data_IF_955831343152
#
_entry.id   IF_955831343152
#
_cell.length_a   1.000
_cell.length_b   1.000
_cell.length_c   1.000
_cell.angle_alpha   90.00
_cell.angle_beta   90.00
_cell.angle_gamma   90.00
#
_symmetry.space_group_name_H-M   'P 1'
#
loop_
_entity.id
_entity.type
_entity.pdbx_description
1 polymer ?
#
# COMPACT_ATOMS: atom_id res chain seq x y z
N UNK A 1 -12.88 4.54 2.94
CA UNK A 1 -13.66 5.31 1.92
C UNK A 1 -13.14 6.92 1.32
N UNK A 2 -12.14 6.77 0.38
CA UNK A 2 -11.45 8.03 0.64
C UNK A 2 -12.60 8.81 -0.62
N UNK A 3 -12.51 10.07 -0.36
CA UNK A 3 -13.78 11.41 -0.90
C UNK A 3 -12.64 12.39 -1.26
N UNK A 4 -12.60 12.38 -2.23
CA UNK A 4 -12.07 14.13 -2.45
C UNK A 4 -12.20 14.36 -4.08
N UNK A 5 -12.70 15.76 -4.59
CA UNK A 5 -12.79 16.14 -5.67
C UNK A 5 -11.83 15.82 -6.76
N UNK A 6 -11.01 15.55 -6.12
CA UNK A 6 -9.21 14.87 -7.42
C UNK A 6 -9.31 14.26 -7.54
N UNK A 7 -10.09 12.96 -6.96
CA UNK A 7 -9.65 11.45 -6.92
C UNK A 7 -11.11 10.37 -7.82
N UNK A 8 -11.09 9.64 -8.57
CA UNK A 8 -12.03 8.90 -9.00
C UNK A 8 -12.70 8.16 -7.94
N UNK A 9 -13.57 8.34 -7.55
CA UNK A 9 -14.36 7.72 -7.19
C UNK A 9 -14.59 6.17 -7.10
N UNK A 10 -14.16 5.27 -6.28
CA UNK A 10 -14.62 3.68 -5.94
C UNK A 10 -15.99 3.44 -5.29
N UNK A 11 -16.47 2.55 -6.02
CA UNK A 11 -18.03 2.48 -5.68
C UNK A 11 -17.94 1.22 -4.93
N UNK A 12 -17.07 0.47 -5.74
CA UNK A 12 -17.71 -1.15 -5.03
C UNK A 12 -15.92 -2.28 -5.97
N UNK A 13 -15.75 -3.60 -5.28
CA UNK A 13 -14.92 -4.36 -6.21
C UNK A 13 -16.23 -6.04 -5.90
N UNK A 14 -16.19 -6.24 -6.95
CA UNK A 14 -16.93 -7.41 -7.60
C UNK A 14 -16.20 -8.33 -7.84
N UNK A 15 -16.69 -9.92 -7.40
CA UNK A 15 -15.92 -11.13 -8.02
C UNK A 15 -17.46 -11.64 -8.86
N UNK A 16 -16.64 -12.13 -10.05
CA UNK A 16 -17.58 -13.23 -10.48
C UNK A 16 -17.56 -14.63 -10.24
N UNK A 17 -18.26 -15.79 -10.90
CA UNK A 17 -18.29 -17.07 -10.18
C UNK A 17 -17.11 -18.07 -10.62
N UNK A 18 -16.12 -17.07 -11.06
CA UNK A 18 -15.07 -17.64 -11.21
C UNK A 18 -13.76 -16.96 -10.42
N UNK A 19 -13.92 -16.07 -9.06
CA UNK A 19 -13.00 -15.16 -8.73
C UNK A 19 -12.13 -14.24 -9.63
N UNK A 20 -12.84 -13.69 -10.98
CA UNK A 20 -11.85 -12.35 -11.26
C UNK A 20 -12.54 -11.27 -10.71
N UNK A 21 -12.09 -10.57 -10.60
CA UNK A 21 -11.80 -9.77 -9.57
C UNK A 21 -12.81 -8.16 -10.17
N UNK A 22 -13.69 -7.65 -10.64
CA UNK A 22 -13.88 -6.49 -11.17
C UNK A 22 -14.07 -5.08 -10.25
N UNK A 23 -13.47 -3.71 -11.07
CA UNK A 23 -13.54 -2.56 -9.95
C UNK A 23 -14.35 -1.79 -10.49
N UNK A 24 -15.82 -1.43 -9.90
CA UNK A 24 -16.33 -0.43 -10.20
C UNK A 24 -16.90 0.94 -9.40
N UNK A 25 -16.04 1.70 -10.56
CA UNK A 25 -15.12 2.89 -10.44
C UNK A 25 -16.44 4.63 -10.81
N UNK A 26 -16.05 5.25 -10.86
CA UNK A 26 -16.62 6.64 -11.18
C UNK A 26 -16.28 6.60 -12.56
N UNK A 27 -17.42 7.15 -13.79
CA UNK A 27 -17.29 7.31 -14.75
C UNK A 27 -16.62 8.73 -15.13
N UNK A 28 -15.88 8.72 -15.61
CA UNK A 28 -14.96 10.48 -16.07
C UNK A 28 -15.27 9.93 -17.79
N UNK A 29 -15.72 11.00 -18.41
CA UNK A 29 -16.33 11.75 -19.83
C UNK A 29 -15.47 12.28 -20.65
N UNK A 30 -14.37 12.74 -19.72
CA UNK A 30 -13.75 13.97 -20.68
C UNK A 30 -12.14 13.71 -20.77
N UNK A 31 -11.61 14.36 -21.41
CA UNK A 31 -10.13 13.73 -21.85
C UNK A 31 -9.15 13.53 -20.82
N UNK A 32 -7.89 12.41 -21.53
CA UNK A 32 -7.13 12.12 -20.45
C UNK A 32 -5.94 13.78 -20.19
N UNK A 33 -4.83 13.62 -19.30
CA UNK A 33 -4.06 14.98 -19.43
C UNK A 33 -3.02 14.39 -20.61
N UNK A 34 -3.00 13.12 -21.07
CA UNK A 34 -2.15 12.55 -22.26
C UNK A 34 -2.30 13.34 -23.22
N UNK A 35 -3.71 13.21 -23.57
CA UNK A 35 -4.79 13.68 -24.48
C UNK A 35 -4.33 15.39 -24.86
N UNK A 36 -4.74 15.87 -23.63
CA UNK A 36 -4.31 17.17 -23.62
C UNK A 36 -2.72 18.43 -23.93
N UNK A 37 -1.68 17.11 -23.14
CA UNK A 37 -0.55 17.65 -23.64
C UNK A 37 -0.18 17.08 -24.67
N UNK A 38 -0.35 15.80 -25.74
CA UNK A 38 -0.42 15.42 -27.28
C UNK A 38 -0.95 17.41 -27.69
N UNK A 39 -2.10 17.84 -27.22
CA UNK A 39 -2.60 18.81 -27.92
C UNK A 39 -1.72 20.00 -28.21
N UNK A 40 -0.53 20.46 -27.05
CA UNK A 40 -0.08 20.88 -26.71
C UNK A 40 1.97 20.57 -26.55
N UNK A 41 2.01 20.47 -27.79
CA UNK A 41 3.18 20.03 -28.61
C UNK A 41 4.73 21.12 -28.09
N UNK A 42 4.13 22.11 -27.44
CA UNK A 42 5.41 23.16 -27.07
C UNK A 42 5.13 23.80 -25.93
N UNK A 43 4.28 22.42 -25.00
CA UNK A 43 3.98 22.87 -23.57
C UNK A 43 2.45 23.68 -23.51
N UNK A 44 1.94 23.81 -22.62
CA UNK A 44 0.24 24.37 -22.18
C UNK A 44 0.70 25.85 -21.69
N UNK A 45 -0.07 26.86 -22.15
CA UNK A 45 -0.47 28.27 -21.61
C UNK A 45 -0.42 27.97 -19.95
N UNK A 46 0.53 29.24 -19.32
CA UNK A 46 0.66 28.87 -18.00
C UNK A 46 -0.50 28.82 -17.04
N UNK A 47 -1.84 29.44 -17.34
CA UNK A 47 -3.10 29.40 -16.53
C UNK A 47 -3.87 27.33 -16.24
N UNK A 48 -3.76 26.87 -17.90
CA UNK A 48 -3.89 25.62 -17.90
C UNK A 48 -2.65 24.54 -17.38
N UNK A 49 -1.86 24.69 -17.23
CA UNK A 49 -0.51 24.68 -16.63
C UNK A 49 -1.09 24.33 -15.35
N UNK A 50 -1.25 25.52 -14.50
CA UNK A 50 -1.08 25.90 -12.94
C UNK A 50 -2.68 24.87 -12.57
N UNK A 51 -3.63 25.10 -13.35
CA UNK A 51 -4.99 24.39 -13.09
C UNK A 51 -5.06 22.81 -13.05
N UNK A 52 -3.91 22.32 -14.30
CA UNK A 52 -3.41 20.82 -14.04
C UNK A 52 -3.17 20.71 -12.78
N UNK A 53 -1.49 21.14 -12.84
CA UNK A 53 -0.84 20.53 -12.16
C UNK A 53 -1.52 20.78 -10.01
N UNK A 54 -2.19 21.72 -10.23
CA UNK A 54 -2.77 22.35 -8.80
C UNK A 54 -3.55 21.25 -8.21
N UNK A 55 -4.62 21.01 -9.03
CA UNK A 55 -5.62 19.77 -8.71
C UNK A 55 -4.80 18.92 -8.74
N UNK A 56 -3.84 18.55 -9.62
CA UNK A 56 -3.44 16.88 -9.39
C UNK A 56 -2.65 17.01 -8.31
N UNK A 57 -1.78 18.19 -7.86
CA UNK A 57 -0.99 17.94 -6.35
C UNK A 57 -1.86 17.92 -4.94
N UNK A 58 -3.09 18.57 -5.19
CA UNK A 58 -4.14 18.59 -4.12
C UNK A 58 -4.59 17.16 -3.89
N UNK A 59 -5.05 16.51 -5.20
CA UNK A 59 -5.34 14.88 -4.93
C UNK A 59 -4.44 14.09 -4.76
N UNK A 60 -3.00 14.68 -4.99
CA UNK A 60 -1.64 13.54 -4.36
C UNK A 60 -1.48 13.71 -3.16
N UNK A 61 -1.80 15.03 -2.55
CA UNK A 61 -1.33 15.46 -0.72
C UNK A 61 -2.30 14.73 -0.42
N UNK A 62 -4.15 14.92 -0.45
CA UNK A 62 -4.79 14.27 -0.06
C UNK A 62 -4.20 12.59 -0.06
N UNK A 63 -4.12 12.10 -0.88
CA UNK A 63 -3.34 10.64 -0.22
C UNK A 63 -2.56 10.87 0.10
N UNK A 64 -1.62 10.84 0.04
CA UNK A 64 -0.16 10.82 1.15
C UNK A 64 -0.82 11.37 2.55
N UNK A 65 -1.50 12.20 2.87
CA UNK A 65 -1.71 12.44 4.38
C UNK A 65 -2.71 11.23 4.96
N UNK A 66 -3.33 10.88 4.16
CA UNK A 66 -4.01 9.08 3.94
C UNK A 66 -2.96 7.78 4.41
N UNK A 67 -1.80 8.08 4.28
CA UNK A 67 -1.04 7.25 3.82
C UNK A 67 -0.74 6.12 2.55
N UNK A 68 -1.33 6.75 1.53
CA UNK A 68 -1.03 5.97 0.56
C UNK A 68 -0.50 6.85 -0.33
N UNK A 69 0.07 5.91 -1.17
CA UNK A 69 1.23 6.30 -2.53
C UNK A 69 0.41 5.95 -3.76
N UNK A 70 0.32 6.87 -4.51
CA UNK A 70 -0.08 6.32 -5.81
C UNK A 70 0.57 5.48 -6.40
N UNK A 71 1.53 5.49 -6.91
CA UNK A 71 2.83 4.70 -7.53
C UNK A 71 2.88 4.37 -8.87
N UNK A 72 1.44 4.51 -9.59
CA UNK A 72 1.84 4.76 -10.39
C UNK A 72 1.14 5.79 -11.48
N UNK A 73 1.54 7.04 -11.24
CA UNK A 73 1.81 8.61 -11.23
C UNK A 73 1.98 8.79 -12.86
N UNK A 74 1.06 8.81 -13.90
CA UNK A 74 1.48 9.52 -15.25
C UNK A 74 0.21 9.88 -15.98
N UNK A 75 0.27 11.17 -16.82
CA UNK A 75 -0.88 11.69 -17.94
C UNK A 75 -1.92 10.89 -18.13
N UNK A 76 -1.66 9.31 -18.67
CA UNK A 76 -2.99 8.42 -19.05
C UNK A 76 -4.11 8.38 -17.60
N UNK A 77 -3.55 8.21 -16.26
CA UNK A 77 -4.42 8.19 -15.17
C UNK A 77 -4.89 9.40 -14.48
N UNK A 78 -4.70 10.26 -15.23
CA UNK A 78 -5.44 11.80 -15.07
C UNK A 78 -6.17 12.52 -15.91
N UNK A 79 -7.07 12.44 -15.34
CA UNK A 79 -8.43 12.80 -16.42
C UNK A 79 -9.24 14.27 -16.16
N UNK A 80 -9.59 14.98 -17.01
CA UNK A 80 -10.68 16.39 -17.07
C UNK A 80 -11.92 16.13 -16.85
N UNK A 81 -12.63 16.23 -15.73
CA UNK A 81 -14.41 15.95 -15.64
C UNK A 81 -15.04 17.83 -15.50
N UNK A 82 -15.49 18.24 -17.01
CA UNK A 82 -15.56 19.74 -16.95
C UNK A 82 -14.66 20.53 -16.29
N UNK A 83 -13.36 20.64 -16.22
CA UNK A 83 -12.40 21.45 -15.39
C UNK A 83 -12.24 20.93 -14.01
N UNK A 84 -12.38 19.80 -13.71
CA UNK A 84 -11.88 18.99 -12.27
C UNK A 84 -10.59 17.99 -12.36
N UNK A 85 -9.46 17.66 -12.19
CA UNK A 85 -9.04 17.15 -12.34
C UNK A 85 -8.99 16.29 -11.76
N UNK A 86 -9.52 15.18 -11.76
CA UNK A 86 -9.36 13.23 -11.36
C UNK A 86 -8.01 12.57 -11.21
N UNK A 87 -8.04 11.61 -10.66
CA UNK A 87 -6.73 10.96 -10.65
C UNK A 87 -7.29 9.68 -10.71
N UNK A 88 -7.18 8.77 -11.20
CA UNK A 88 -7.22 7.37 -11.28
C UNK A 88 -6.26 6.60 -10.87
N UNK A 89 -6.76 4.98 -11.01
CA UNK A 89 -5.78 3.89 -10.35
C UNK A 89 -4.66 4.13 -9.14
N UNK A 90 -4.95 5.27 -8.45
CA UNK A 90 -4.58 5.16 -7.56
C UNK A 90 -4.67 3.96 -6.31
N UNK A 91 -3.35 3.28 -5.87
CA UNK A 91 -3.61 2.24 -4.57
C UNK A 91 -3.50 0.79 -5.11
N UNK A 92 -4.12 0.91 -6.71
CA UNK A 92 -4.52 -0.45 -6.66
C UNK A 92 -3.31 -1.42 -7.22
N UNK A 93 -1.85 -0.77 -6.99
CA UNK A 93 -0.64 -1.31 -7.33
C UNK A 93 -0.42 -2.03 -5.82
N UNK A 94 -0.56 -2.28 -5.24
CA UNK A 94 -0.47 -3.17 -3.73
C UNK A 94 -1.01 -4.34 -3.75
N UNK A 95 -2.50 -4.19 -4.92
CA UNK A 95 -2.94 -5.62 -4.57
C UNK A 95 -2.70 -6.47 -6.19
N UNK A 96 -2.14 -5.77 -7.15
CA UNK A 96 -2.00 -6.15 -8.52
C UNK A 96 -0.36 -6.82 -8.08
N UNK A 97 0.70 -5.99 -7.24
CA UNK A 97 2.40 -6.51 -7.49
C UNK A 97 2.00 -7.81 -6.67
N UNK A 98 1.61 -8.68 -5.97
CA UNK A 98 0.86 -10.13 -5.70
C UNK A 98 1.30 -10.84 -6.63
N UNK A 99 0.92 -10.66 -8.12
CA UNK A 99 0.89 -11.58 -9.51
C UNK A 99 2.51 -10.61 -10.27
N UNK A 100 3.62 -11.09 -9.67
CA UNK A 100 4.85 -10.98 -10.53
C UNK A 100 4.58 -12.05 -11.68
N UNK A 101 3.74 -12.18 -12.13
CA UNK A 101 3.51 -13.55 -13.36
C UNK A 101 2.34 -13.35 -14.45
N UNK A 102 1.74 -12.24 -14.46
CA UNK A 102 1.33 -11.63 -15.10
C UNK A 102 1.61 -10.57 -16.31
N UNK A 103 2.23 -10.90 -17.35
CA UNK A 103 2.64 -10.13 -18.71
C UNK A 103 1.61 -8.66 -18.57
N UNK A 104 1.12 -8.28 -17.64
CA UNK A 104 0.95 -6.74 -18.16
C UNK A 104 1.81 -5.95 -18.84
N UNK A 105 1.61 -5.67 -19.75
CA UNK A 105 2.03 -4.79 -20.99
C UNK A 105 2.77 -3.31 -20.34
N UNK A 106 3.81 -3.08 -20.00
CA UNK A 106 5.06 -2.37 -19.29
C UNK A 106 5.19 -2.14 -20.30
N UNK A 107 4.01 -0.65 -20.87
CA UNK A 107 4.03 -0.22 -22.32
C UNK A 107 5.56 0.85 -22.13
N UNK A 108 6.76 0.95 -22.81
CA UNK A 108 7.78 1.61 -22.73
C UNK A 108 7.38 3.22 -21.91
N UNK A 109 6.05 3.92 -22.56
CA UNK A 109 5.32 5.12 -21.94
C UNK A 109 5.60 4.91 -20.49
N UNK A 110 5.28 4.35 -19.84
CA UNK A 110 5.66 4.01 -18.31
C UNK A 110 7.04 4.23 -17.51
N UNK A 111 7.84 3.85 -18.02
CA UNK A 111 9.27 4.33 -17.33
C UNK A 111 9.46 5.66 -17.59
N UNK A 112 9.29 6.45 -18.81
CA UNK A 112 9.27 8.00 -18.54
C UNK A 112 8.92 8.59 -17.02
N UNK A 113 7.76 8.38 -16.19
CA UNK A 113 7.62 8.94 -15.13
C UNK A 113 8.19 8.03 -13.78
N UNK A 114 8.60 6.86 -13.83
CA UNK A 114 9.20 6.21 -12.84
C UNK A 114 10.64 6.66 -11.87
N UNK A 115 10.24 6.67 -10.41
CA UNK A 115 11.22 7.25 -9.90
C UNK A 115 12.94 6.04 -9.58
N UNK A 116 13.77 6.63 -9.65
CA UNK A 116 15.29 5.84 -9.53
C UNK A 116 15.05 4.96 -8.55
N UNK A 117 14.75 4.92 -7.90
CA UNK A 117 14.26 4.42 -6.25
C UNK A 117 13.48 3.09 -6.55
N UNK A 118 12.34 3.33 -7.26
CA UNK A 118 11.86 2.33 -7.56
C UNK A 118 12.24 1.23 -7.47
N UNK A 119 12.98 0.75 -8.68
CA UNK A 119 13.98 -0.59 -8.78
C UNK A 119 15.15 -1.46 -7.53
N UNK A 120 14.98 -0.42 -6.85
CA UNK A 120 15.61 -0.24 -5.47
C UNK A 120 14.57 -1.12 -4.18
N UNK A 121 13.23 -1.47 -4.20
CA UNK A 121 12.56 -1.84 -3.38
C UNK A 121 12.12 -1.06 -2.54
N UNK A 122 12.95 -0.31 -2.16
CA UNK A 122 12.79 0.72 -0.50
C UNK A 122 12.07 1.90 -1.40
N UNK A 123 10.60 2.55 -1.42
CA UNK A 123 10.51 3.64 -0.98
C UNK A 123 9.00 4.13 -0.74
N UNK A 124 8.87 5.55 -0.85
CA UNK A 124 7.66 5.90 -0.33
C UNK A 124 6.70 7.05 -0.51
N UNK A 125 6.41 8.25 -0.54
CA UNK A 125 5.48 9.42 -1.47
C UNK A 125 6.46 9.57 -2.21
N UNK A 126 8.04 10.24 -2.08
CA UNK A 126 8.87 10.58 -2.64
C UNK A 126 8.43 10.25 -4.13
N UNK A 127 8.35 8.89 -4.65
CA UNK A 127 8.04 8.69 -5.80
C UNK A 127 7.25 9.43 -6.52
N UNK A 128 5.80 10.03 -5.99
CA UNK A 128 4.53 10.67 -6.35
C UNK A 128 5.38 11.69 -6.88
N UNK A 129 6.20 12.33 -5.70
CA UNK A 129 6.48 13.84 -5.90
C UNK A 129 7.77 13.76 -6.78
N UNK A 130 8.50 13.08 -7.42
CA UNK A 130 9.28 12.66 -8.58
C UNK A 130 8.62 12.37 -9.74
N UNK A 131 7.63 11.98 -9.86
CA UNK A 131 6.53 12.05 -10.62
C UNK A 131 5.61 12.85 -11.83
N UNK A 132 5.12 13.69 -10.25
CA UNK A 132 4.71 14.85 -10.44
C UNK A 132 5.58 15.63 -11.36
N UNK A 133 7.32 15.82 -10.70
CA UNK A 133 8.13 16.74 -11.34
C UNK A 133 8.65 16.28 -12.93
N UNK A 134 7.98 14.84 -13.69
CA UNK A 134 8.25 14.85 -14.41
C UNK A 134 7.24 15.17 -15.29
N UNK A 135 5.69 15.52 -14.74
CA UNK A 135 4.64 15.11 -15.58
C UNK A 135 4.35 17.33 -15.48
N UNK A 136 5.53 18.26 -14.42
CA UNK A 136 5.38 19.46 -14.24
C UNK A 136 6.39 20.04 -15.67
N UNK A 137 7.38 19.13 -15.91
CA UNK A 137 7.82 19.13 -16.84
C UNK A 137 7.84 19.13 -18.35
N UNK A 138 6.60 17.73 -18.80
CA UNK A 138 6.41 17.88 -19.63
C UNK A 138 5.19 18.63 -20.19
N UNK A 139 3.80 19.32 -18.71
CA UNK A 139 3.29 20.49 -19.01
C UNK A 139 3.68 21.73 -19.39
N UNK A 140 5.07 21.95 -19.06
CA UNK A 140 5.77 23.22 -19.25
C UNK A 140 6.44 22.65 -20.83
N UNK A 141 6.68 21.63 -21.82
CA UNK A 141 7.52 21.89 -22.67
C UNK A 141 6.96 20.96 -23.75
N UNK A 142 6.00 20.03 -23.21
CA UNK A 142 5.74 19.22 -24.39
C UNK A 142 6.10 18.01 -24.40
N UNK A 143 7.20 17.68 -23.61
CA UNK A 143 8.06 16.88 -23.85
C UNK A 143 8.47 16.11 -22.43
N UNK A 144 9.07 14.90 -22.68
CA UNK A 144 9.42 14.26 -21.22
C UNK A 144 11.46 14.44 -21.07
N UNK A 145 11.50 14.80 -19.66
CA UNK A 145 12.89 15.09 -19.50
C UNK A 145 13.93 14.19 -19.35
N UNK A 146 13.29 13.24 -19.66
CA UNK A 146 14.28 11.87 -20.48
C UNK A 146 13.48 10.86 -20.86
N UNK A 147 13.96 10.77 -22.50
CA UNK A 147 13.65 10.18 -23.39
C UNK A 147 14.77 9.14 -24.00
N UNK A 148 14.59 7.78 -24.50
CA UNK A 148 15.84 6.87 -25.36
C UNK A 148 14.62 5.93 -26.08
N UNK A 149 15.65 5.20 -27.27
CA UNK A 149 15.08 4.16 -27.75
C UNK A 149 14.66 3.07 -27.34
N UNK A 150 15.00 2.59 -26.24
CA UNK A 150 14.92 1.82 -25.23
C UNK A 150 14.47 1.76 -23.76
N UNK A 151 13.38 1.07 -22.80
CA UNK A 151 12.98 1.35 -21.64
C UNK A 151 14.41 1.13 -20.60
N UNK A 152 15.58 0.13 -21.40
CA UNK A 152 16.55 0.25 -20.35
C UNK A 152 17.47 1.41 -20.14
N UNK A 153 17.39 2.38 -21.33
CA UNK A 153 17.79 3.40 -21.83
C UNK A 153 17.14 4.79 -20.98
N UNK A 154 15.89 4.69 -20.93
CA UNK A 154 15.08 5.41 -20.02
C UNK A 154 15.67 5.74 -18.65
N UNK A 155 15.41 4.09 -18.29
CA UNK A 155 15.45 3.85 -16.84
C UNK A 155 16.70 4.10 -16.59
N UNK A 156 18.29 4.38 -17.22
CA UNK A 156 19.29 4.50 -17.15
C UNK A 156 19.63 5.90 -16.82
N UNK A 157 18.47 6.92 -17.67
CA UNK A 157 18.55 8.46 -17.84
C UNK A 157 18.23 8.72 -16.54
N UNK A 158 16.64 8.33 -16.03
CA UNK A 158 16.44 8.45 -14.86
C UNK A 158 17.30 8.31 -13.48
N UNK A 159 18.28 7.16 -14.04
CA UNK A 159 19.05 6.63 -12.75
C UNK A 159 20.17 7.85 -12.50
N UNK A 160 20.96 8.38 -13.53
CA UNK A 160 22.43 8.66 -13.95
C UNK A 160 22.58 10.44 -14.73
N UNK A 161 21.09 10.84 -15.10
CA UNK A 161 21.26 12.11 -16.25
C UNK A 161 20.78 12.85 -15.37
N UNK A 162 21.31 13.92 -15.88
CA UNK A 162 20.25 15.09 -15.02
C UNK A 162 19.74 15.85 -16.42
N UNK A 163 18.29 16.45 -15.69
CA UNK A 163 17.27 16.60 -16.98
C UNK A 163 18.02 18.01 -17.42
N UNK A 164 17.33 18.25 -18.98
CA UNK A 164 17.80 19.38 -19.60
C UNK A 164 16.80 20.41 -19.07
N UNK A 165 16.98 21.63 -18.51
CA UNK A 165 15.66 22.74 -17.69
C UNK A 165 16.15 23.95 -18.53
N UNK A 166 16.91 23.86 -19.69
CA UNK A 166 16.65 25.11 -20.91
C UNK A 166 15.92 25.57 -21.52
N UNK A 167 14.85 24.69 -21.49
CA UNK A 167 13.44 25.09 -22.21
C UNK A 167 12.35 25.56 -20.97
N UNK A 168 12.37 25.58 -19.53
CA UNK A 168 11.77 25.95 -18.32
C UNK A 168 12.20 27.06 -18.04
N UNK A 169 11.28 28.14 -17.78
CA UNK A 169 11.68 29.63 -17.25
C UNK A 169 11.10 29.65 -15.97
N UNK A 170 11.38 30.66 -14.91
CA UNK A 170 11.18 31.08 -14.21
C UNK A 170 10.99 30.04 -12.65
N UNK A 171 9.89 30.32 -12.04
CA UNK A 171 10.12 29.30 -10.84
C UNK A 171 9.91 27.76 -10.61
N UNK A 172 9.04 27.78 -12.10
CA UNK A 172 9.68 26.06 -12.79
C UNK A 172 10.49 25.39 -12.85
N UNK A 173 11.48 26.34 -12.84
CA UNK A 173 12.63 25.52 -13.31
C UNK A 173 13.27 25.00 -11.87
N UNK A 174 13.15 25.48 -10.47
CA UNK A 174 13.73 25.31 -9.65
C UNK A 174 13.03 24.35 -8.73
N UNK A 175 11.55 24.56 -9.16
CA UNK A 175 10.36 22.83 -8.76
C UNK A 175 11.03 21.97 -9.31
N UNK A 176 11.09 21.57 -10.70
CA UNK A 176 11.06 20.66 -11.31
C UNK A 176 12.37 20.10 -11.01
N UNK A 177 13.63 21.21 -10.90
CA UNK A 177 15.18 20.79 -10.47
C UNK A 177 14.99 19.90 -9.21
N UNK A 178 14.32 20.19 -8.10
CA UNK A 178 14.09 19.86 -7.18
C UNK A 178 13.27 18.85 -6.94
N UNK A 179 12.24 19.04 -7.74
CA UNK A 179 11.85 17.56 -7.51
C UNK A 179 12.32 16.04 -8.46
N UNK A 180 13.32 16.18 -9.41
CA UNK A 180 13.81 15.39 -10.23
C UNK A 180 15.09 15.11 -9.77
N UNK A 181 15.50 15.46 -8.39
CA UNK A 181 16.76 15.05 -7.76
C UNK A 181 16.73 13.76 -7.02
N UNK A 182 17.67 13.24 -7.58
CA UNK A 182 18.22 11.48 -7.62
C UNK A 182 18.04 11.13 -6.15
N UNK A 183 18.39 11.50 -5.17
CA UNK A 183 18.12 11.49 -3.71
C UNK A 183 17.19 11.82 -2.87
N UNK A 184 16.12 10.89 -2.99
CA UNK A 184 14.59 10.93 -2.33
C UNK A 184 14.42 12.05 -1.20
N UNK A 185 15.39 12.10 -0.68
CA UNK A 185 15.66 12.98 0.83
C UNK A 185 15.71 14.64 0.41
N UNK A 186 16.54 14.87 -0.50
CA UNK A 186 16.39 16.06 -1.41
C UNK A 186 15.17 16.38 -2.14
N UNK A 187 13.93 15.80 -2.10
CA UNK A 187 12.73 16.48 -2.70
C UNK A 187 12.00 17.12 -1.90
N UNK A 188 11.20 17.40 -2.32
CA UNK A 188 9.63 18.10 -1.63
C UNK A 188 9.71 17.03 -0.90
N UNK A 189 9.16 17.63 0.79
CA UNK A 189 8.88 16.15 1.15
C UNK A 189 7.34 15.93 0.79
N UNK A 190 6.61 17.02 0.35
CA UNK A 190 5.21 16.97 0.30
C UNK A 190 4.33 17.85 -1.24
N UNK A 191 3.58 17.37 -1.88
CA UNK A 191 3.33 17.93 -2.96
C UNK A 191 2.73 19.14 -2.43
N UNK A 192 2.48 19.62 -1.43
CA UNK A 192 2.25 21.53 -0.69
C UNK A 192 3.38 21.93 -1.08
N UNK A 193 4.21 21.63 -0.63
CA UNK A 193 5.78 22.58 -0.81
C UNK A 193 6.13 22.43 -1.97
N UNK A 194 5.52 21.66 -3.01
CA UNK A 194 5.83 21.57 -4.28
C UNK A 194 5.58 23.05 -4.72
N UNK A 195 3.98 23.26 -4.58
CA UNK A 195 3.17 23.96 -4.95
C UNK A 195 4.04 25.82 -4.31
N UNK A 196 3.99 25.55 -3.49
CA UNK A 196 4.71 27.07 -2.70
C UNK A 196 5.22 27.94 -3.62
N UNK A 197 6.26 27.55 -4.27
CA UNK A 197 7.90 28.55 -5.25
C UNK A 197 6.57 28.95 -6.25
N UNK A 198 5.71 28.27 -7.00
CA UNK A 198 4.70 28.91 -8.01
C UNK A 198 3.73 29.62 -7.61
N UNK A 199 3.26 29.69 -6.35
CA UNK A 199 2.38 30.91 -5.84
C UNK A 199 1.17 30.47 -5.65
N UNK A 200 1.32 28.92 -5.91
CA UNK A 200 0.00 28.30 -5.59
C UNK A 200 -0.06 27.24 -4.18
N UNK A 201 -1.42 27.65 -3.46
CA UNK A 201 -1.76 26.51 -2.67
C UNK A 201 -2.78 25.80 -2.32
N UNK A 202 -2.91 24.80 -1.24
CA UNK A 202 -4.08 23.88 -1.16
C UNK A 202 -4.11 23.96 0.46
N UNK A 203 -5.71 24.74 0.08
CA UNK A 203 -6.25 24.74 1.82
C UNK A 203 -6.56 23.59 2.57
N UNK A 204 -6.98 23.58 3.67
CA UNK A 204 -7.40 22.79 4.83
C UNK A 204 -8.51 21.45 3.91
N UNK A 205 -9.68 22.24 3.54
CA UNK A 205 -10.20 21.06 2.81
C UNK A 205 -9.58 20.66 1.13
N UNK A 206 -8.11 20.61 0.81
CA UNK A 206 -7.53 20.02 -0.23
C UNK A 206 -8.58 20.90 -1.65
N UNK A 207 -8.75 21.98 -1.37
CA UNK A 207 -9.44 22.89 -2.57
C UNK A 207 -8.13 23.53 -2.92
N UNK A 208 -7.97 23.65 -4.33
CA UNK A 208 -7.00 24.61 -4.64
C UNK A 208 -6.97 25.79 -4.90
N UNK A 209 -6.45 26.76 -3.74
CA UNK A 209 -6.33 28.16 -3.81
C UNK A 209 -5.08 28.88 -5.21
N UNK A 210 -5.78 29.31 -6.07
CA UNK A 210 -4.88 29.96 -6.67
C UNK A 210 -4.39 31.54 -5.93
N UNK A 211 -3.41 31.83 -6.25
CA UNK A 211 -2.56 33.23 -5.98
C UNK A 211 -3.38 34.29 -5.23
N UNK A 212 -3.17 34.21 -4.04
CA UNK A 212 -3.53 35.13 -3.36
C UNK A 212 -3.32 36.54 -3.91
N UNK A 213 -4.59 37.04 -4.47
CA UNK A 213 -4.48 38.39 -5.07
C UNK A 213 -4.18 39.24 -4.08
N UNK A 214 -2.62 39.88 -3.84
CA UNK A 214 -2.79 41.04 -2.96
C UNK A 214 -4.15 42.05 -2.78
N UNK A 215 -4.81 42.10 -1.95
CA UNK A 215 -5.91 42.96 -1.55
C UNK A 215 -5.55 44.32 -0.61
N UNK A 216 -5.62 45.47 -1.24
CA UNK A 216 -5.09 46.20 -1.16
C UNK A 216 -6.11 46.50 0.12
N UNK A 217 -5.99 47.23 1.30
CA UNK A 217 -6.74 47.24 2.32
C UNK A 217 -7.72 48.11 1.90
N UNK A 218 -8.84 48.00 1.37
CA UNK A 218 -10.34 48.22 1.06
C UNK A 218 -10.65 49.10 2.62
N UNK A 219 -9.78 50.31 2.43
CA UNK A 219 -10.76 51.60 3.72
C UNK A 219 -12.50 51.70 3.44
N UNK A 220 -12.91 51.81 4.44
CA UNK A 220 -14.07 51.67 4.52
C UNK A 220 -14.65 53.10 4.26
N UNK A 221 -16.09 52.91 3.11
CA UNK A 221 -17.05 53.83 3.26
C UNK A 221 -18.49 52.77 3.72
N UNK A 222 -18.82 53.26 4.87
CA UNK A 222 -20.02 52.56 5.33
C UNK A 222 -21.37 53.63 4.29
N UNK A 223 -22.28 53.45 3.42
CA UNK A 223 -23.12 54.14 3.16
C UNK A 223 -24.44 52.66 3.34
N UNK A 224 -25.23 53.46 4.15
CA UNK A 224 -26.81 53.63 4.69
C UNK A 224 -27.69 53.03 3.23
N UNK A 225 -28.37 52.81 2.90
CA UNK A 225 -30.06 52.99 2.16
C UNK A 225 -30.24 51.89 2.01
N UNK A 226 -31.55 50.53 2.52
CA UNK A 226 -33.00 51.27 2.37
C UNK A 226 -33.75 50.14 0.87
N UNK A 227 -33.86 49.16 1.77
CA UNK A 227 -35.48 48.66 0.86
C UNK A 227 -36.62 48.24 1.99
N UNK A 228 -37.73 48.68 1.16
CA UNK A 228 -38.66 48.83 1.78
C UNK A 228 -40.01 47.78 2.12
N UNK A 229 -40.24 47.50 2.96
CA UNK A 229 -41.58 47.30 3.04
C UNK A 229 -42.61 45.98 2.04
N UNK A 230 -42.89 44.57 2.66
CA UNK A 230 -43.85 43.85 2.70
C UNK A 230 -45.22 44.32 1.54
N UNK A 231 -46.46 43.06 1.47
CA UNK A 231 -46.43 42.06 2.78
C UNK A 231 -47.05 40.82 2.35
N UNK A 232 -47.49 40.14 3.23
CA UNK A 232 -47.95 38.70 3.27
C UNK A 232 -49.40 38.94 3.32
N UNK A 233 -50.42 37.96 2.72
CA UNK A 233 -51.16 36.91 4.24
C UNK A 233 -51.36 35.44 4.12
N UNK A 234 -51.72 34.56 4.71
CA UNK A 234 -52.65 34.73 6.41
C UNK A 234 -52.33 33.03 6.94
N UNK A 235 -52.89 33.09 7.97
CA UNK A 235 -52.06 31.95 9.04
C UNK A 235 -53.22 30.79 9.45
N UNK A 236 -53.28 29.50 9.67
CA UNK A 236 -53.73 28.68 10.41
C UNK A 236 -54.52 28.30 10.75
N UNK A 237 -55.20 26.96 11.51
CA UNK A 237 -54.65 26.20 13.04
C UNK A 237 -53.96 25.07 12.67
N UNK A 238 -53.42 24.23 13.08
CA UNK A 238 -52.90 23.30 14.08
C UNK A 238 -54.14 22.63 14.83
N UNK A 239 -53.98 21.25 14.95
CA UNK A 239 -54.34 20.45 16.28
C UNK A 239 -53.45 19.37 16.64
N UNK A 240 -53.16 19.12 17.32
CA UNK A 240 -52.06 18.08 18.58
C UNK A 240 -53.17 16.97 18.60
N UNK A 241 -52.33 16.18 18.50
CA UNK A 241 -52.58 14.60 19.70
C UNK A 241 -51.85 13.98 19.72
N UNK A 242 -51.05 13.64 21.03
CA UNK A 242 -50.37 12.29 21.18
C UNK A 242 -50.26 10.77 21.11
N UNK A 243 -49.63 9.72 21.01
CA UNK A 243 -50.07 8.42 20.37
C UNK A 243 -50.50 7.49 21.65
N UNK A 244 -51.58 6.54 21.59
CA UNK A 244 -51.75 5.53 22.39
C UNK A 244 -50.65 4.26 22.52
N UNK A 245 -49.66 3.78 23.25
CA UNK A 245 -49.48 2.44 23.46
C UNK A 245 -50.36 1.30 23.83
N UNK A 246 -49.97 0.27 23.61
CA UNK A 246 -50.36 -1.85 23.89
C UNK A 246 -51.26 -2.12 23.83
N UNK A 247 -50.88 -3.51 23.96
CA UNK A 247 -51.52 -4.58 23.72
C UNK A 247 -51.86 -5.17 22.54
N UNK A 248 -52.55 -6.36 22.30
CA UNK A 248 -51.77 -7.87 22.85
C UNK A 248 -52.30 -8.84 22.24
N UNK A 249 -51.68 -10.26 22.14
CA UNK A 249 -52.38 -11.75 21.22
C UNK A 249 -51.24 -11.91 20.47
N UNK A 250 -50.81 -13.07 19.92
CA UNK A 250 -51.28 -14.51 20.52
C UNK A 250 -50.56 -15.45 20.89
N UNK A 251 -50.18 -15.91 21.20
CA UNK A 251 -49.83 -17.40 21.36
C UNK A 251 -49.10 -18.08 20.16
N UNK A 252 -48.14 -18.97 20.25
CA UNK A 252 -48.14 -20.50 20.29
C UNK A 252 -46.75 -21.15 20.30
N UNK A 253 -47.52 -22.30 21.69
CA UNK A 253 -46.81 -22.55 22.00
C UNK A 253 -46.21 -24.18 21.51
N UNK A 254 -44.79 -24.29 21.39
CA UNK A 254 -44.79 -26.34 21.61
C UNK A 254 -43.29 -26.25 21.47
N UNK A 255 -42.24 -26.95 21.60
CA UNK A 255 -42.47 -27.89 22.82
C UNK A 255 -40.48 -28.38 22.80
N UNK A 256 -40.35 -28.18 24.42
CA UNK A 256 -39.45 -28.22 24.66
C UNK A 256 -38.88 -29.66 24.51
N UNK A 257 -37.41 -30.74 24.40
CA UNK A 257 -36.88 -31.61 24.66
C UNK A 257 -35.52 -31.39 25.41
N UNK A 258 -35.46 -32.05 26.47
CA UNK A 258 -34.41 -31.89 27.65
C UNK A 258 -33.54 -33.44 26.95
N UNK A 259 -31.90 -33.61 27.33
CA UNK A 259 -31.16 -34.29 26.91
C UNK A 259 -30.85 -35.64 28.16
N UNK A 260 -30.39 -36.54 27.98
CA UNK A 260 -29.81 -37.79 28.30
C UNK A 260 -29.43 -39.04 27.26
N UNK A 261 -27.91 -39.48 27.87
CA UNK A 261 -27.43 -40.44 26.82
C UNK A 261 -26.16 -40.64 26.72
N UNK A 262 -25.41 -40.52 27.82
CA UNK A 262 -23.58 -40.94 27.76
C UNK A 262 -23.44 -41.83 26.78
N UNK A 263 -21.75 -41.76 25.65
CA UNK A 263 -20.94 -42.51 25.17
C UNK A 263 -19.94 -42.43 25.04
N UNK A 264 -18.88 -42.18 26.39
CA UNK A 264 -17.53 -42.62 25.65
C UNK A 264 -16.69 -41.84 25.43
N UNK A 265 -15.71 -41.24 26.27
CA UNK A 265 -14.24 -40.91 25.97
C UNK A 265 -13.50 -41.93 25.41
N UNK A 266 -12.90 -41.93 24.03
CA UNK A 266 -11.83 -43.03 23.52
C UNK A 266 -10.45 -41.86 24.21
N UNK A 267 -9.47 -41.91 24.72
CA UNK A 267 -8.60 -41.36 25.40
C UNK A 267 -7.12 -42.52 24.43
N UNK A 268 -6.63 -42.03 23.86
CA UNK A 268 -5.43 -42.64 23.50
C UNK A 268 -4.82 -42.37 21.72
N UNK A 269 -3.04 -42.30 22.36
CA UNK A 269 -2.04 -41.20 22.76
C UNK A 269 -2.04 -40.16 22.17
N UNK A 270 -1.89 -39.35 23.43
CA UNK A 270 -1.28 -37.78 23.08
C UNK A 270 0.49 -38.15 22.74
N UNK A 271 0.75 -38.31 20.98
CA UNK A 271 2.15 -38.00 20.37
C UNK A 271 1.70 -38.21 18.89
N UNK A 272 2.41 -37.10 18.48
CA UNK A 272 2.87 -36.73 16.81
C UNK A 272 1.59 -36.48 15.87
N UNK A 273 0.76 -35.75 16.30
CA UNK A 273 0.20 -35.16 14.97
C UNK A 273 1.15 -33.81 14.65
N UNK A 274 2.32 -34.38 13.67
CA UNK A 274 2.72 -33.79 12.95
C UNK A 274 2.42 -32.51 12.09
N UNK A 275 2.34 -31.41 12.18
CA UNK A 275 2.06 -30.35 12.06
C UNK A 275 2.57 -30.18 10.25
N UNK A 276 2.01 -30.99 9.41
CA UNK A 276 2.19 -30.90 8.33
C UNK A 276 2.22 -29.69 7.55
N UNK A 277 3.36 -28.86 6.96
CA UNK A 277 3.31 -27.73 6.05
C UNK A 277 2.70 -27.63 4.93
N UNK A 278 1.77 -26.69 4.56
CA UNK A 278 1.16 -26.88 3.68
C UNK A 278 1.56 -27.11 2.13
N UNK A 279 2.98 -26.58 2.22
CA UNK A 279 4.00 -26.31 1.15
C UNK A 279 5.05 -27.83 0.64
N UNK A 280 5.58 -28.35 2.15
CA UNK A 280 5.55 -29.71 1.94
C UNK A 280 5.09 -31.37 1.83
N UNK A 281 3.91 -30.53 2.37
CA UNK A 281 2.81 -31.50 1.51
C UNK A 281 2.29 -31.41 0.12
N UNK A 282 2.11 -30.43 -0.27
CA UNK A 282 2.40 -30.51 -1.67
C UNK A 282 3.03 -30.77 -2.63
N UNK A 283 4.48 -30.27 -2.12
CA UNK A 283 5.74 -30.88 -2.60
C UNK A 283 5.83 -32.36 -2.83
N UNK A 284 5.37 -32.91 -1.45
CA UNK A 284 5.25 -34.55 -1.12
C UNK A 284 4.58 -35.79 -2.18
N UNK A 285 3.28 -35.26 -2.41
CA UNK A 285 2.32 -35.10 -3.40
C UNK A 285 2.56 -35.08 -4.89
N UNK A 286 3.21 -33.93 -5.24
CA UNK A 286 3.69 -33.71 -6.40
C UNK A 286 4.88 -34.64 -6.29
N UNK A 287 5.98 -35.46 -5.86
CA UNK A 287 6.61 -36.16 -6.09
C UNK A 287 6.32 -37.71 -5.88
N UNK A 288 5.25 -37.58 -5.11
CA UNK A 288 4.77 -38.90 -5.06
C UNK A 288 4.12 -39.88 -6.29
N UNK A 289 3.24 -38.54 -7.06
CA UNK A 289 3.24 -38.47 -8.45
C UNK A 289 3.85 -38.48 -9.67
N UNK A 290 5.27 -37.81 -9.31
CA UNK A 290 5.65 -37.83 -10.63
C UNK A 290 6.49 -38.95 -10.75
N UNK A 291 6.67 -39.68 -9.52
CA UNK A 291 7.10 -41.30 -9.33
C UNK A 291 6.33 -41.98 -9.68
N UNK A 292 5.14 -41.88 -9.22
CA UNK A 292 3.89 -43.20 -10.06
C UNK A 292 3.76 -42.82 -11.46
N UNK A 293 3.84 -41.34 -11.93
CA UNK A 293 3.93 -41.15 -13.47
C UNK A 293 5.23 -41.94 -14.30
N UNK A 294 6.74 -41.82 -13.94
CA UNK A 294 7.30 -42.17 -14.36
C UNK A 294 7.78 -43.95 -14.17
N UNK A 295 6.88 -44.26 -13.13
CA UNK A 295 6.97 -46.02 -13.48
C UNK A 295 5.86 -46.58 -14.30
N UNK A 296 4.70 -45.47 -14.67
CA UNK A 296 3.61 -45.73 -15.38
C UNK A 296 4.03 -45.52 -16.74
N UNK A 297 4.83 -45.18 -17.42
CA UNK A 297 5.90 -44.85 -18.38
C UNK A 297 6.32 -46.26 -19.48
N UNK A 298 5.69 -46.20 -20.62
CA UNK A 298 5.51 -47.41 -21.28
C UNK A 298 7.12 -47.41 -22.12
N UNK A 299 8.25 -47.44 -21.40
CA UNK A 299 9.77 -47.09 -21.92
C UNK A 299 10.31 -48.48 -21.52
N UNK A 300 11.32 -48.86 -22.02
CA UNK A 300 11.99 -50.22 -21.30
C UNK A 300 13.21 -49.98 -20.33
N UNK A 301 13.66 -50.58 -19.44
CA UNK A 301 14.35 -49.81 -18.77
C UNK A 301 15.48 -49.32 -19.26
N UNK A 302 16.26 -49.51 -20.73
CA UNK A 302 17.34 -48.50 -21.08
C UNK A 302 17.09 -47.30 -21.54
N UNK A 303 15.82 -47.28 -21.86
CA UNK A 303 15.50 -46.50 -22.08
C UNK A 303 15.12 -45.13 -21.43
N UNK A 304 14.62 -45.36 -20.07
CA UNK A 304 14.33 -44.93 -18.67
C UNK A 304 15.69 -44.25 -18.67
N UNK A 305 16.89 -45.19 -18.20
CA UNK A 305 18.35 -44.94 -17.97
C UNK A 305 19.07 -43.81 -18.81
N UNK A 306 18.65 -43.95 -20.26
CA UNK A 306 19.21 -43.23 -20.94
C UNK A 306 18.76 -42.00 -21.09
N UNK A 307 17.00 -41.64 -20.68
CA UNK A 307 16.84 -40.51 -20.22
C UNK A 307 17.30 -39.75 -18.89
N UNK A 308 17.78 -40.46 -17.87
CA UNK A 308 17.92 -40.11 -16.53
C UNK A 308 19.27 -39.73 -16.70
N UNK A 309 20.27 -39.95 -17.34
CA UNK A 309 21.86 -39.74 -17.88
C UNK A 309 21.37 -38.16 -18.57
N UNK A 310 20.96 -38.16 -19.65
CA UNK A 310 20.58 -36.84 -20.28
C UNK A 310 20.19 -35.87 -20.05
N UNK A 311 19.14 -36.11 -18.44
CA UNK A 311 18.90 -35.17 -17.33
C UNK A 311 19.78 -34.67 -16.62
N UNK A 312 20.70 -35.67 -16.41
CA UNK A 312 22.02 -35.46 -15.27
C UNK A 312 22.86 -34.44 -15.93
N UNK A 313 22.92 -34.51 -17.30
CA UNK A 313 23.89 -33.84 -18.11
C UNK A 313 23.50 -32.29 -18.26
N UNK A 314 22.08 -32.81 -18.68
CA UNK A 314 21.70 -31.40 -18.91
C UNK A 314 21.59 -30.10 -17.55
N UNK A 315 21.26 -30.93 -16.37
CA UNK A 315 21.42 -30.37 -14.87
C UNK A 315 22.99 -29.67 -14.41
N UNK A 316 23.85 -30.73 -15.19
CA UNK A 316 25.19 -30.14 -15.05
C UNK A 316 25.28 -28.66 -15.60
N UNK A 317 25.19 -28.66 -17.13
CA UNK A 317 25.61 -28.15 -17.97
C UNK A 317 25.14 -26.60 -17.51
N UNK A 318 23.84 -26.88 -16.94
CA UNK A 318 23.00 -25.47 -16.10
C UNK A 318 23.40 -25.28 -14.81
N UNK A 319 24.20 -25.63 -14.10
CA UNK A 319 24.09 -25.76 -12.63
C UNK A 319 25.00 -24.30 -11.80
N UNK A 320 25.71 -23.69 -13.07
CA UNK A 320 25.88 -22.38 -12.53
C UNK A 320 24.67 -20.89 -12.53
N UNK A 321 23.60 -21.93 -13.25
CA UNK A 321 22.08 -21.02 -13.29
C UNK A 321 21.25 -21.67 -12.05
N UNK A 322 21.53 -23.43 -12.08
CA UNK A 322 20.59 -22.95 -11.37
C UNK A 322 20.46 -23.24 -9.45
N UNK A 323 22.00 -23.18 -9.53
CA UNK A 323 22.81 -22.97 -8.04
C UNK A 323 22.04 -21.56 -7.31
N UNK A 324 22.31 -20.36 -8.40
CA UNK A 324 21.58 -19.55 -7.92
C UNK A 324 20.03 -18.99 -7.36
N UNK A 325 19.49 -20.24 -8.40
CA UNK A 325 18.25 -20.20 -8.26
C UNK A 325 17.76 -21.07 -6.82
N UNK A 326 18.20 -21.63 -6.17
CA UNK A 326 18.09 -22.52 -5.43
C UNK A 326 18.52 -21.77 -4.06
N UNK A 327 19.06 -20.90 -4.13
CA UNK A 327 20.13 -20.17 -3.16
C UNK A 327 18.56 -18.71 -2.67
N UNK A 328 17.97 -18.51 -3.74
CA UNK A 328 16.92 -17.83 -3.89
C UNK A 328 15.83 -17.79 -3.35
N UNK A 329 15.70 -19.72 -3.89
CA UNK A 329 14.22 -20.31 -2.93
C UNK A 329 14.50 -20.24 -2.21
N UNK A 330 15.35 -20.62 -1.40
CA UNK A 330 15.90 -21.14 0.02
C UNK A 330 16.12 -19.73 0.73
N UNK A 331 16.27 -18.30 0.50
CA UNK A 331 16.39 -17.45 0.99
C UNK A 331 15.10 -16.37 1.22
N UNK A 332 13.98 -17.15 0.31
CA UNK A 332 12.38 -16.86 0.81
C UNK A 332 11.71 -17.86 1.43
N UNK A 333 12.01 -19.35 1.60
CA UNK A 333 11.54 -20.59 2.01
C UNK A 333 12.11 -19.88 3.41
N UNK A 334 13.06 -19.94 3.75
CA UNK A 334 14.01 -20.08 5.49
C UNK A 334 12.86 -18.99 6.10
N UNK A 335 12.73 -17.67 5.43
CA UNK A 335 11.90 -16.53 6.46
C UNK A 335 10.26 -16.99 6.08
N UNK A 336 9.93 -17.48 5.53
CA UNK A 336 8.73 -18.09 5.03
C UNK A 336 8.18 -19.04 6.44
N UNK A 337 9.04 -19.80 6.33
CA UNK A 337 9.18 -21.10 7.57
C UNK A 337 9.16 -20.66 8.89
N UNK A 338 10.42 -19.57 9.42
CA UNK A 338 10.24 -18.92 10.28
C UNK A 338 9.04 -17.95 10.85
N UNK A 339 8.54 -17.65 9.95
CA UNK A 339 7.11 -16.72 9.97
C UNK A 339 6.11 -17.91 10.18
N UNK A 340 5.72 -18.53 9.58
CA UNK A 340 4.93 -19.97 9.85
C UNK A 340 4.90 -20.37 11.07
N UNK A 341 6.35 -21.12 11.16
CA UNK A 341 6.66 -21.55 12.68
C UNK A 341 6.12 -20.67 13.83
N UNK A 342 6.53 -18.96 13.84
CA UNK A 342 6.52 -18.09 14.79
C UNK A 342 4.85 -18.22 15.61
N UNK A 343 4.24 -17.59 14.07
CA UNK A 343 2.55 -17.58 14.44
C UNK A 343 1.77 -18.80 14.45
N UNK A 344 2.67 -19.92 14.88
CA UNK A 344 1.89 -21.78 15.17
C UNK A 344 2.28 -22.36 16.25
N UNK A 345 3.35 -21.53 16.61
CA UNK A 345 3.90 -21.72 18.29
C UNK A 345 2.58 -21.59 19.15
N UNK A 346 1.77 -22.33 19.81
CA UNK A 346 0.79 -22.24 20.69
C UNK A 346 1.56 -21.29 22.08
N UNK A 347 1.04 -20.35 22.29
CA UNK A 347 1.54 -19.37 23.47
C UNK A 347 1.76 -19.99 24.88
N UNK A 348 2.81 -19.96 25.11
CA UNK A 348 2.98 -20.88 26.68
C UNK A 348 1.76 -21.04 27.30
N UNK A 349 1.38 -22.39 27.48
CA UNK A 349 0.04 -22.39 28.75
C UNK A 349 0.06 -21.43 29.75
N UNK A 350 -1.17 -20.73 30.37
CA UNK A 350 -0.93 -20.51 31.80
C UNK A 350 -0.05 -21.02 32.52
N UNK A 351 -0.35 -22.46 32.55
CA UNK A 351 0.86 -23.04 33.48
C UNK A 351 1.96 -22.78 33.24
N UNK A 352 2.81 -22.79 32.07
CA UNK A 352 4.51 -22.70 31.60
C UNK A 352 4.43 -21.00 31.45
N UNK A 353 3.96 -19.92 31.86
CA UNK A 353 3.81 -18.95 32.28
C UNK A 353 4.15 -18.79 34.05
N UNK A 354 3.60 -19.27 34.71
CA UNK A 354 3.43 -19.69 36.01
C UNK A 354 4.33 -19.84 36.59
N UNK A 355 4.70 -21.41 35.97
CA UNK A 355 6.26 -21.60 36.31
C UNK A 355 7.98 -21.01 35.71
N UNK A 356 7.75 -20.65 34.87
CA UNK A 356 8.53 -19.22 34.41
C UNK A 356 8.66 -18.12 35.15
N UNK A 357 7.37 -17.52 35.76
CA UNK A 357 7.71 -16.72 36.78
C UNK A 357 7.70 -17.01 38.18
N UNK A 358 7.41 -18.51 38.08
CA UNK A 358 8.28 -19.26 39.58
C UNK A 358 9.44 -19.25 39.47
N UNK A 359 10.21 -19.75 38.39
CA UNK A 359 11.64 -19.83 38.48
C UNK A 359 12.30 -18.47 38.27
N UNK A 360 11.72 -17.87 37.50
CA UNK A 360 12.61 -16.54 37.51
C UNK A 360 12.35 -15.56 39.00
N UNK A 361 11.23 -15.69 39.71
CA UNK A 361 11.19 -15.48 41.81
C UNK A 361 12.02 -16.36 42.16
N UNK A 362 12.30 -17.48 41.94
CA UNK A 362 12.86 -18.04 42.83
C UNK A 362 14.61 -17.95 42.56
N UNK A 363 15.04 -17.53 41.13
CA UNK A 363 16.51 -17.13 40.56
C UNK A 363 16.56 -15.63 41.65
N UNK A 364 15.32 -14.56 41.43
CA UNK A 364 15.86 -13.54 41.82
C UNK A 364 16.11 -13.69 43.81
N UNK A 365 15.34 -14.47 44.47
CA UNK A 365 15.27 -15.18 45.90
C UNK A 365 16.42 -15.69 46.22
N UNK A 366 17.09 -16.56 45.50
CA UNK A 366 18.23 -17.26 45.77
C UNK A 366 19.44 -16.11 45.59
N UNK A 367 19.33 -15.09 44.77
CA UNK A 367 20.69 -14.16 44.66
C UNK A 367 20.14 -13.31 46.03
N UNK A 368 18.70 -12.69 46.46
CA UNK A 368 19.16 -12.41 47.79
C UNK A 368 19.46 -13.25 48.69
N UNK A 369 18.89 -14.47 49.00
CA UNK A 369 19.52 -15.12 50.11
C UNK A 369 21.38 -15.43 50.16
N UNK A 370 21.86 -15.28 49.14
CA UNK A 370 23.24 -14.99 48.66
C UNK A 370 23.86 -13.56 49.21
N UNK A 371 23.03 -12.83 48.68
CA UNK A 371 23.17 -11.37 49.35
C UNK A 371 23.41 -10.83 50.76
N UNK A 372 22.66 -11.41 51.78
CA UNK A 372 22.28 -11.83 52.89
C UNK A 372 22.92 -13.09 53.68
N UNK A 373 23.36 -14.33 53.18
CA UNK A 373 24.38 -15.19 53.83
C UNK A 373 26.00 -14.35 53.94
N UNK A 374 26.00 -13.19 52.33
CA UNK A 374 27.42 -12.86 52.60
C UNK A 374 27.91 -11.58 54.02
N UNK A 375 26.17 -10.72 54.07
CA UNK A 375 26.22 -9.71 55.04
C UNK A 375 26.13 -10.15 56.69
N UNK A 376 25.90 -11.65 56.67
CA UNK A 376 25.75 -12.18 58.03
C UNK A 376 27.16 -12.78 58.35
N UNK A 377 28.23 -12.70 57.64
CA UNK A 377 29.51 -13.26 57.74
C UNK A 377 30.71 -12.06 58.13
N UNK A 378 30.09 -10.53 58.35
CA UNK A 378 30.82 -10.11 58.65
C UNK A 378 30.38 -9.35 60.08
N UNK A 379 29.81 -9.75 61.07
CA UNK A 379 29.65 -9.46 62.43
C UNK A 379 29.41 -10.53 63.44
N UNK A 380 30.78 -11.21 63.80
CA UNK A 380 30.63 -11.65 64.99
C UNK A 380 32.09 -10.73 65.69
N UNK A 381 31.48 -10.27 66.59
CA UNK A 381 32.85 -9.50 67.30
C UNK A 381 33.27 -10.45 68.14
N UNK A 382 34.60 -9.89 68.49
CA UNK A 382 35.97 -10.83 69.37
C UNK A 382 35.19 -10.52 70.44
N UNK A 383 35.35 -11.99 71.28
CA UNK A 383 35.43 -12.22 72.53
C UNK A 383 36.35 -12.17 73.30
N UNK A 384 37.68 -11.93 73.84
CA UNK A 384 38.34 -12.01 74.55
C UNK A 384 38.15 -12.69 75.62
N UNK A 385 38.87 -13.65 76.36
CA UNK A 385 39.18 -13.81 77.94
C UNK A 385 39.50 -15.32 78.07
N UNK A 386 40.15 -15.80 79.20
CA UNK A 386 41.62 -14.89 79.43
C UNK A 386 42.78 -15.65 79.28
#
# INVERSE_FOLDING_TARGET
NLKHPNLIGLYDIKFDSAEQGWIVMEYVAGQSLRDAIDAHPRGMPRAELERWFGQLAAGVAYLHDHGIVHRDLKPANIFDDSGIVKIGDYGLSKFISCSRRGGQTESVGTFHYMAPEIGKGEYGKEIDIYALGVILYELATGRVPFDGESSQEIIMKHLTAVPDLSLVVGPLREVIGRALTKNPAARYHDARAMLEPLGLGIDERYLFVSRAASIPPVVTHASSAEYASQPAPDQIPERATEPPRSNRWGRSRHAAHKPEGDAQEHFGPAASVYYQEPVARKIREGWLGLSAWWSQLPWSPGQKTAALVVLIILLTINASALLPLLIVALMLYVPYYAVWWTLRTPAPSARQRAHRAARTESRYARQQTHVHAAADHHWRPEAKQP
#
